data_IF_340227788920
#
_entry.id   IF_340227788920
#
_cell.length_a   1.000
_cell.length_b   1.000
_cell.length_c   1.000
_cell.angle_alpha   90.00
_cell.angle_beta   90.00
_cell.angle_gamma   90.00
#
_symmetry.space_group_name_H-M   'P 1'
#
loop_
_entity.id
_entity.type
_entity.pdbx_description
1 polymer ?
#
# COMPACT_ATOMS: atom_id res chain seq x y z
N UNK A 1 2.62 -24.65 15.14
CA UNK A 1 3.26 -23.91 14.87
C UNK A 1 4.74 -24.56 14.13
N UNK A 2 5.03 -24.16 12.66
CA UNK A 2 5.90 -24.65 11.84
C UNK A 2 7.24 -24.34 12.30
N UNK A 3 8.23 -25.24 11.93
CA UNK A 3 9.67 -25.18 11.96
C UNK A 3 9.93 -23.66 11.25
N UNK A 4 9.50 -23.47 10.36
CA UNK A 4 9.66 -22.29 9.62
C UNK A 4 9.38 -21.05 9.89
N UNK A 5 8.67 -20.64 10.80
CA UNK A 5 7.70 -19.86 11.60
C UNK A 5 8.44 -19.59 12.72
N UNK A 6 9.53 -20.75 13.37
CA UNK A 6 10.30 -20.70 14.64
C UNK A 6 11.06 -19.83 13.74
N UNK A 7 12.06 -20.40 13.02
CA UNK A 7 13.28 -19.37 12.27
C UNK A 7 12.99 -18.39 12.10
N UNK A 8 11.73 -18.17 10.91
CA UNK A 8 11.50 -16.82 10.90
C UNK A 8 11.21 -15.68 12.03
N UNK A 9 10.96 -15.96 13.05
CA UNK A 9 10.70 -14.97 14.28
C UNK A 9 12.00 -14.95 15.10
N UNK A 10 13.02 -15.73 14.81
CA UNK A 10 14.29 -15.98 15.23
C UNK A 10 15.02 -15.12 14.52
N UNK A 11 15.04 -14.93 13.22
CA UNK A 11 15.76 -14.25 12.21
C UNK A 11 15.12 -13.12 12.74
N UNK A 12 14.07 -12.09 12.56
CA UNK A 12 13.49 -10.43 13.32
C UNK A 12 13.85 -10.19 14.63
N UNK A 13 14.03 -11.30 15.23
CA UNK A 13 14.50 -10.70 16.92
C UNK A 13 16.13 -10.04 16.22
N UNK A 14 16.87 -11.43 15.66
CA UNK A 14 18.40 -11.02 15.50
C UNK A 14 18.56 -9.83 14.96
N UNK A 15 17.70 -9.48 14.05
CA UNK A 15 18.15 -8.41 13.06
C UNK A 15 17.91 -7.24 14.27
N UNK A 16 16.95 -6.88 15.37
CA UNK A 16 16.59 -5.95 16.69
C UNK A 16 18.19 -5.92 17.36
N UNK A 17 18.63 -6.43 17.57
CA UNK A 17 19.88 -7.10 17.81
C UNK A 17 20.69 -5.68 17.21
N UNK A 18 21.00 -5.77 15.84
CA UNK A 18 21.46 -4.64 15.23
C UNK A 18 21.55 -3.61 15.61
N UNK A 19 22.10 -2.25 16.20
CA UNK A 19 21.87 -1.18 16.94
C UNK A 19 21.70 -0.20 15.89
N UNK A 20 22.24 0.16 14.40
CA UNK A 20 21.46 0.90 13.66
C UNK A 20 20.45 0.70 13.15
N UNK A 21 20.00 -0.48 13.08
CA UNK A 21 18.52 -0.63 12.46
C UNK A 21 17.70 -1.00 13.45
N UNK A 22 17.87 -1.35 14.83
CA UNK A 22 16.87 -1.08 15.69
C UNK A 22 16.79 0.72 16.06
N UNK A 23 17.98 1.23 16.12
CA UNK A 23 17.54 3.36 16.08
C UNK A 23 16.59 3.65 15.01
N UNK A 24 16.54 2.75 13.90
CA UNK A 24 16.21 3.60 12.76
C UNK A 24 14.50 3.37 13.12
N UNK A 25 14.32 2.10 13.16
CA UNK A 25 12.93 0.84 13.25
C UNK A 25 12.07 1.70 13.85
N UNK A 26 12.82 2.18 15.66
CA UNK A 26 11.97 2.36 16.88
C UNK A 26 11.72 4.05 16.32
N UNK A 27 12.55 4.72 15.66
CA UNK A 27 12.40 6.13 14.80
C UNK A 27 11.38 6.12 13.79
N UNK A 28 11.19 5.21 12.54
CA UNK A 28 10.43 4.87 11.98
C UNK A 28 9.10 4.82 12.63
N UNK A 29 9.11 3.92 13.54
CA UNK A 29 7.65 4.23 14.13
C UNK A 29 7.01 4.52 14.43
N UNK A 30 7.75 5.69 15.01
CA UNK A 30 7.16 6.80 15.62
C UNK A 30 6.55 7.40 14.72
N UNK A 31 7.41 8.03 13.66
CA UNK A 31 7.42 8.72 12.58
C UNK A 31 6.11 8.04 11.57
N UNK A 32 6.06 6.90 11.15
CA UNK A 32 4.84 6.49 10.44
C UNK A 32 3.97 6.03 11.62
N UNK A 33 3.63 6.13 12.97
CA UNK A 33 2.67 6.44 13.19
C UNK A 33 1.78 7.98 13.36
N UNK A 34 2.64 8.81 13.55
CA UNK A 34 2.17 10.34 13.22
C UNK A 34 1.80 10.55 11.53
N UNK A 35 2.61 10.01 10.43
CA UNK A 35 2.38 10.46 9.31
C UNK A 35 0.71 9.56 8.78
N UNK A 36 0.54 8.58 9.63
CA UNK A 36 -0.92 7.74 9.64
C UNK A 36 -2.37 8.60 10.55
N UNK A 37 -1.76 9.54 11.44
CA UNK A 37 -2.44 10.06 12.06
C UNK A 37 -2.71 11.42 11.43
N UNK A 38 -1.66 11.54 10.45
CA UNK A 38 -2.44 13.27 9.60
C UNK A 38 -2.29 12.84 8.75
N UNK A 39 -2.50 11.71 7.70
CA UNK A 39 -3.67 10.97 6.57
C UNK A 39 -5.06 10.78 7.16
N UNK A 40 -5.40 10.58 8.27
CA UNK A 40 -6.36 10.65 8.86
C UNK A 40 -7.22 12.22 9.21
N UNK A 41 -6.91 12.89 9.66
CA UNK A 41 -6.17 14.16 10.41
C UNK A 41 -6.45 15.17 8.67
N UNK A 42 -6.22 14.95 7.16
CA UNK A 42 -6.10 15.36 6.82
C UNK A 42 -7.62 15.31 5.70
N UNK A 43 -7.92 14.21 5.44
CA UNK A 43 -9.23 13.67 5.29
C UNK A 43 -10.30 14.36 5.82
N UNK A 44 -9.75 14.48 7.18
CA UNK A 44 -11.30 14.59 8.65
C UNK A 44 -11.39 16.72 7.63
N UNK A 45 -10.29 17.15 8.05
CA UNK A 45 -10.42 18.49 8.13
C UNK A 45 -11.15 19.32 6.53
N UNK A 46 -10.55 18.28 5.58
CA UNK A 46 -11.15 18.52 4.47
C UNK A 46 -12.60 18.58 4.35
N UNK A 47 -12.99 17.48 4.82
CA UNK A 47 -14.12 16.54 4.90
C UNK A 47 -15.28 17.89 5.99
N UNK A 48 -14.74 18.29 6.78
CA UNK A 48 -15.29 19.68 7.65
C UNK A 48 -15.22 20.94 6.99
N UNK A 49 -14.41 21.36 5.74
CA UNK A 49 -14.34 22.08 5.25
C UNK A 49 -15.73 22.50 3.54
N UNK A 50 -15.59 20.91 3.32
CA UNK A 50 -16.31 20.54 2.17
C UNK A 50 -17.32 19.31 2.06
N UNK A 51 -18.21 19.10 1.76
CA UNK A 51 -19.29 18.11 1.63
C UNK A 51 -19.13 17.51 -0.05
N UNK A 52 -18.35 18.05 -0.85
CA UNK A 52 -17.75 17.69 -2.16
C UNK A 52 -16.60 16.63 -1.79
N UNK A 53 -17.19 15.14 -2.81
CA UNK A 53 -16.79 14.29 -2.62
C UNK A 53 -15.30 14.48 -2.99
N UNK A 54 -15.58 14.88 -4.14
CA UNK A 54 -14.55 15.27 -5.56
C UNK A 54 -13.27 15.46 -4.39
N UNK A 55 -13.46 16.81 -3.93
CA UNK A 55 -12.16 17.82 -3.40
C UNK A 55 -11.32 16.77 -2.31
N UNK A 56 -11.86 15.26 -1.96
CA UNK A 56 -10.89 14.50 -0.89
C UNK A 56 -10.00 13.73 -2.34
N UNK A 57 -11.08 13.39 -3.63
CA UNK A 57 -10.39 12.65 -4.76
C UNK A 57 -9.08 13.37 -5.34
N UNK A 58 -9.77 15.08 -5.65
CA UNK A 58 -8.19 15.78 -5.68
C UNK A 58 -7.11 15.93 -5.32
N UNK A 59 -7.87 15.68 -3.41
CA UNK A 59 -6.30 15.76 -2.32
C UNK A 59 -5.21 14.32 -2.35
N UNK A 60 -6.27 13.36 -3.06
CA UNK A 60 -5.57 12.35 -3.18
C UNK A 60 -4.85 12.30 -4.33
N UNK A 61 -5.21 12.94 -5.63
CA UNK A 61 -4.57 13.11 -6.54
C UNK A 61 -3.38 14.01 -6.63
N UNK A 62 -3.90 15.36 -5.95
CA UNK A 62 -2.44 16.01 -5.43
C UNK A 62 -1.21 15.59 -4.96
N UNK A 63 -1.68 14.86 -4.03
CA UNK A 63 -0.78 14.25 -3.34
C UNK A 63 -0.01 12.81 -4.27
N UNK A 64 -0.96 11.97 -5.36
CA UNK A 64 -0.23 10.64 -5.95
C UNK A 64 0.65 11.36 -7.12
N UNK A 65 -0.16 12.39 -7.72
CA UNK A 65 0.33 12.74 -9.00
C UNK A 65 1.91 12.88 -9.43
N UNK A 66 2.32 13.77 -8.51
CA UNK A 66 3.66 13.93 -7.95
C UNK A 66 4.18 12.84 -7.85
N UNK A 67 4.04 12.06 -6.64
CA UNK A 67 4.67 10.73 -6.10
C UNK A 67 5.28 9.75 -7.35
N UNK A 68 3.98 9.82 -7.99
CA UNK A 68 4.16 8.48 -9.57
C UNK A 68 4.89 8.84 -10.55
N UNK A 69 4.76 10.41 -11.04
CA UNK A 69 5.55 11.26 -11.81
C UNK A 69 7.36 11.20 -11.70
N UNK A 70 7.65 11.77 -9.89
CA UNK A 70 8.68 12.16 -9.70
C UNK A 70 9.53 10.77 -9.03
N UNK A 71 8.72 10.05 -8.68
CA UNK A 71 9.52 8.57 -8.27
C UNK A 71 10.81 8.24 -8.50
N UNK A 72 10.73 8.52 -10.24
CA UNK A 72 11.88 7.91 -10.65
C UNK A 72 13.30 9.13 -10.58
N UNK A 73 12.71 10.13 -10.37
CA UNK A 73 14.01 10.80 -10.05
C UNK A 73 14.48 10.43 -9.12
N UNK A 74 13.44 10.63 -7.68
CA UNK A 74 14.00 10.12 -6.39
C UNK A 74 15.03 8.93 -5.90
N UNK A 75 14.59 8.23 -7.49
CA UNK A 75 15.34 6.76 -7.42
C UNK A 75 16.85 6.93 -7.88
N UNK A 76 16.59 7.79 -8.31
CA UNK A 76 18.33 8.26 -8.82
C UNK A 76 18.99 9.22 -8.03
N UNK A 77 18.05 9.79 -7.49
CA UNK A 77 18.80 10.60 -6.77
C UNK A 77 19.29 10.03 -4.98
N UNK A 78 18.41 8.89 -4.74
CA UNK A 78 18.66 8.13 -3.55
C UNK A 78 19.83 7.10 -3.97
N UNK A 79 20.50 7.07 -5.57
CA UNK A 79 21.45 6.51 -5.99
C UNK A 79 22.93 7.38 -6.04
N UNK A 80 22.48 8.31 -6.27
CA UNK A 80 23.26 9.93 -6.53
C UNK A 80 23.78 10.56 -5.01
N UNK A 81 22.89 10.62 -4.66
CA UNK A 81 23.02 11.50 -3.06
C UNK A 81 23.42 10.27 -2.31
N UNK A 82 23.83 11.16 -0.81
CA UNK A 82 23.93 10.43 0.57
C UNK A 82 22.39 10.52 1.01
N UNK A 83 22.14 9.21 0.93
CA UNK A 83 20.73 8.59 1.30
C UNK A 83 20.20 9.21 2.22
N UNK A 84 20.82 9.45 3.77
CA UNK A 84 20.74 10.28 5.14
C UNK A 84 20.32 11.54 4.75
N UNK A 85 21.23 12.00 3.89
CA UNK A 85 20.81 13.47 3.71
C UNK A 85 19.49 14.15 3.09
N UNK A 86 19.43 13.11 1.74
CA UNK A 86 18.08 12.83 1.52
C UNK A 86 17.14 13.12 2.34
N UNK A 87 17.24 12.09 3.13
CA UNK A 87 15.99 11.76 4.21
C UNK A 87 16.19 12.35 5.51
N UNK A 88 16.87 13.57 5.93
CA UNK A 88 16.72 14.57 6.61
C UNK A 88 16.13 15.24 6.15
N UNK A 89 16.17 15.89 4.57
CA UNK A 89 16.06 16.81 4.09
C UNK A 89 14.38 17.21 3.88
N UNK A 90 13.74 15.43 3.52
CA UNK A 90 12.51 15.00 3.41
C UNK A 90 11.70 15.27 4.71
N UNK A 91 12.40 15.07 5.90
CA UNK A 91 11.87 15.10 6.83
C UNK A 91 11.64 16.34 7.52
N UNK A 92 12.35 17.44 7.30
CA UNK A 92 12.66 18.71 7.78
C UNK A 92 11.68 19.36 7.05
N UNK A 93 11.26 19.40 5.74
CA UNK A 93 10.07 19.70 4.72
C UNK A 93 9.10 19.54 5.19
N UNK A 94 8.89 18.05 5.52
CA UNK A 94 7.38 17.01 6.15
C UNK A 94 6.68 18.07 7.57
N UNK A 95 8.04 18.00 8.35
CA UNK A 95 7.74 19.18 9.41
C UNK A 95 7.61 20.38 9.31
N UNK A 96 8.16 21.35 8.08
CA UNK A 96 7.28 22.40 7.73
C UNK A 96 6.03 22.81 7.45
N UNK A 97 5.96 22.14 6.70
CA UNK A 97 4.05 21.62 5.71
C UNK A 97 3.32 21.45 7.46
N UNK A 98 3.86 20.26 7.97
CA UNK A 98 2.86 19.51 9.47
C UNK A 98 2.51 20.93 10.38
N UNK A 99 3.71 21.78 10.14
CA UNK A 99 3.51 22.94 11.17
C UNK A 99 2.74 24.21 10.60
N UNK A 100 2.71 24.19 8.82
CA UNK A 100 2.30 25.24 8.43
C UNK A 100 0.44 25.01 8.88
N UNK A 101 0.38 23.54 8.13
CA UNK A 101 -1.24 23.82 8.23
C UNK A 101 -1.67 23.24 9.39
N UNK A 102 -1.25 23.21 10.64
CA UNK A 102 -1.34 23.21 11.80
C UNK A 102 -1.78 24.54 12.64
N UNK A 103 -1.22 25.81 12.34
CA UNK A 103 -1.24 27.02 12.28
C UNK A 103 -2.04 27.41 11.86
N UNK A 104 -2.27 27.33 10.55
CA UNK A 104 -3.39 27.48 9.40
C UNK A 104 -5.05 26.72 9.98
N UNK A 105 -5.15 25.53 10.74
CA UNK A 105 -5.96 24.90 10.97
C UNK A 105 -6.78 26.49 12.36
N UNK A 106 -5.52 27.02 13.09
CA UNK A 106 -5.42 27.16 14.68
C UNK A 106 -6.13 28.43 14.42
N UNK A 107 -5.75 28.69 13.18
CA UNK A 107 -6.20 30.76 13.25
C UNK A 107 -7.31 30.66 12.37
N UNK A 108 -7.85 29.59 12.16
CA UNK A 108 -9.26 29.73 11.35
C UNK A 108 -9.27 29.63 9.58
N UNK A 109 -7.49 30.19 9.30
CA UNK A 109 -7.78 30.96 7.80
C UNK A 109 -7.70 29.12 7.19
N UNK A 110 -7.71 28.01 6.89
CA UNK A 110 -7.69 26.94 6.35
C UNK A 110 -8.83 27.10 5.64
N UNK A 111 -8.46 26.96 4.22
CA UNK A 111 -8.86 26.73 2.99
C UNK A 111 -8.69 25.59 2.23
N UNK A 112 -9.14 24.98 1.18
CA UNK A 112 -9.52 23.73 0.34
C UNK A 112 -7.68 23.60 -0.40
N UNK A 113 -7.82 25.17 -0.66
CA UNK A 113 -6.69 25.30 -1.92
C UNK A 113 -5.19 24.76 -0.90
N UNK A 114 -5.02 25.69 0.67
CA UNK A 114 -4.15 25.20 1.15
C UNK A 114 -3.88 23.62 1.26
N UNK A 115 -4.70 22.79 1.79
CA UNK A 115 -4.47 21.22 1.46
C UNK A 115 -4.10 20.25 0.74
N UNK A 116 -4.30 21.11 -0.50
CA UNK A 116 -4.13 20.91 -1.84
C UNK A 116 -2.47 21.31 -2.47
N UNK A 117 -2.19 22.39 -1.68
CA UNK A 117 -0.81 22.91 -1.76
C UNK A 117 0.19 22.08 -0.92
N UNK A 118 -0.29 21.29 0.06
CA UNK A 118 0.05 20.91 1.18
C UNK A 118 0.06 19.29 0.54
N UNK A 119 -0.82 18.89 -0.13
CA UNK A 119 -0.42 17.48 -0.42
C UNK A 119 0.10 17.25 -1.70
N UNK A 120 0.28 18.21 -2.79
CA UNK A 120 1.43 18.51 -3.98
C UNK A 120 3.05 18.48 -3.01
N UNK A 121 3.34 19.29 -1.99
CA UNK A 121 4.18 18.88 -1.36
C UNK A 121 4.52 17.95 -0.51
N UNK A 122 3.84 17.20 0.17
CA UNK A 122 3.92 15.68 0.42
C UNK A 122 4.34 15.26 -0.33
N UNK A 123 3.64 14.90 -1.46
CA UNK A 123 3.30 14.13 -2.29
C UNK A 123 5.00 14.45 -3.66
N UNK A 124 5.78 15.29 -3.75
CA UNK A 124 6.77 15.99 -3.93
C UNK A 124 8.21 15.08 -3.21
N UNK A 125 8.16 15.30 -1.79
CA UNK A 125 8.58 15.14 -0.44
C UNK A 125 8.61 13.51 -0.51
N UNK A 126 7.46 12.86 -0.42
CA UNK A 126 7.10 11.31 -0.40
C UNK A 126 8.15 10.78 -1.99
N UNK A 127 7.91 11.28 -3.06
CA UNK A 127 9.23 11.01 -4.14
C UNK A 127 10.21 10.57 -3.99
N UNK A 128 10.65 11.60 -3.37
CA UNK A 128 12.40 10.82 -2.76
C UNK A 128 12.48 9.92 -1.71
N UNK A 129 11.43 10.51 -0.40
CA UNK A 129 11.62 9.73 0.56
C UNK A 129 11.75 7.98 0.49
N UNK A 130 10.49 7.66 -0.13
CA UNK A 130 10.22 5.96 -0.13
C UNK A 130 11.41 5.66 -1.14
N UNK A 131 12.18 6.11 -2.34
CA UNK A 131 12.55 5.33 -2.80
C UNK A 131 14.11 4.86 -2.00
N UNK A 132 14.04 6.17 -1.53
CA UNK A 132 15.65 6.50 -0.48
C UNK A 132 15.19 5.39 0.73
N UNK A 133 13.94 5.10 1.69
CA UNK A 133 14.09 4.56 2.53
C UNK A 133 14.28 2.88 2.27
N UNK A 134 13.44 2.51 1.04
CA UNK A 134 14.04 1.14 0.42
C UNK A 134 15.37 0.86 0.31
N UNK A 135 15.99 1.93 -0.43
CA UNK A 135 17.66 1.52 -0.39
C UNK A 135 18.55 2.05 0.88
N UNK A 136 17.93 2.61 2.35
CA UNK A 136 18.60 2.73 3.33
C UNK A 136 18.60 1.34 4.30
N UNK A 137 17.25 0.89 4.24
CA UNK A 137 16.57 0.02 5.44
C UNK A 137 17.89 -1.14 5.10
N UNK A 138 18.15 -1.92 3.77
CA UNK A 138 19.31 -3.02 3.62
C UNK A 138 20.72 -2.78 3.71
N UNK A 139 20.83 -0.93 3.90
CA UNK A 139 21.95 -1.29 4.00
C UNK A 139 22.37 -0.74 6.04
N UNK A 140 21.50 -0.65 6.70
CA UNK A 140 21.54 -0.95 7.85
C UNK A 140 22.07 -2.53 8.09
N UNK A 141 21.73 -3.24 7.76
CA UNK A 141 22.18 -4.45 8.14
C UNK A 141 23.39 -5.48 7.36
N UNK A 142 23.48 -6.53 7.76
CA UNK A 142 24.13 -7.91 7.17
C UNK A 142 23.62 -8.70 5.75
N UNK A 143 23.15 -9.24 4.76
CA UNK A 143 23.84 -9.46 3.37
C UNK A 143 22.72 -10.41 3.45
N UNK A 144 22.88 -11.44 4.66
CA UNK A 144 21.63 -12.41 5.34
C UNK A 144 20.84 -11.87 6.15
N UNK A 145 20.32 -11.06 6.15
CA UNK A 145 19.53 -10.55 6.94
C UNK A 145 18.59 -9.25 7.05
N UNK A 146 18.83 -9.18 4.67
CA UNK A 146 18.10 -8.02 4.31
C UNK A 146 16.78 -8.03 4.57
N UNK A 147 16.49 -9.55 4.33
CA UNK A 147 15.00 -10.08 4.21
C UNK A 147 14.07 -9.85 5.44
N UNK A 148 14.88 -10.23 6.94
CA UNK A 148 14.11 -10.38 7.62
C UNK A 148 14.28 -8.73 8.07
N UNK A 149 14.98 -7.67 8.28
CA UNK A 149 15.28 -6.06 8.42
C UNK A 149 13.69 -5.78 7.15
N UNK A 150 13.62 -5.88 5.66
CA UNK A 150 12.55 -5.82 5.29
C UNK A 150 11.16 -5.95 6.02
N UNK A 151 11.12 -7.13 6.57
CA UNK A 151 9.75 -8.24 6.89
C UNK A 151 9.57 -7.48 7.82
N UNK A 152 10.39 -6.46 9.19
CA UNK A 152 10.44 -5.71 10.49
C UNK A 152 9.83 -4.75 9.90
N UNK A 153 10.39 -3.88 8.99
CA UNK A 153 9.73 -2.25 8.42
C UNK A 153 8.73 -2.37 7.89
N UNK A 154 7.96 -3.80 6.98
CA UNK A 154 7.19 -3.72 6.51
C UNK A 154 5.86 -3.81 8.06
N UNK A 155 6.27 -4.93 8.61
CA UNK A 155 5.30 -4.93 9.78
C UNK A 155 5.37 -3.13 10.83
N UNK A 156 6.17 -3.11 11.00
CA UNK A 156 5.85 -1.27 11.72
C UNK A 156 5.32 -0.26 10.71
N UNK A 157 5.41 -0.27 9.52
CA UNK A 157 4.69 0.11 8.81
C UNK A 157 3.32 0.43 8.26
N UNK A 158 3.17 -0.84 8.63
CA UNK A 158 1.30 -1.96 8.71
C UNK A 158 0.43 -1.45 10.30
N UNK A 159 1.81 -1.70 10.82
CA UNK A 159 1.14 -1.85 12.39
C UNK A 159 0.97 -0.23 12.82
N UNK A 160 1.75 1.00 11.97
CA UNK A 160 1.34 1.58 12.55
C UNK A 160 0.16 2.74 11.35
N UNK A 161 -0.10 1.94 11.15
CA UNK A 161 -1.17 2.31 9.91
C UNK A 161 -2.55 2.01 10.41
N UNK A 162 -2.50 0.98 11.37
CA UNK A 162 -3.78 0.52 12.43
C UNK A 162 -3.72 1.35 13.69
N UNK A 163 -2.59 1.71 14.25
CA UNK A 163 -2.43 2.70 15.55
C UNK A 163 -2.56 4.22 14.83
N UNK A 164 -1.94 4.37 14.32
CA UNK A 164 -2.00 5.86 13.68
C UNK A 164 -3.27 6.54 13.50
N UNK A 165 -4.47 6.13 13.09
CA UNK A 165 -5.57 6.68 12.70
C UNK A 165 -6.47 6.02 14.24
N UNK A 166 -6.58 5.74 14.84
CA UNK A 166 -7.03 5.66 15.62
C UNK A 166 -6.70 6.53 17.22
N UNK A 167 -5.22 6.52 16.91
CA UNK A 167 -4.74 7.86 18.12
C UNK A 167 -5.08 9.28 17.39
N UNK A 168 -5.27 9.38 15.91
CA UNK A 168 -5.83 10.63 15.36
C UNK A 168 -7.24 10.69 16.08
N UNK A 169 -8.01 9.55 16.13
CA UNK A 169 -9.46 10.36 16.13
C UNK A 169 -9.29 10.64 17.83
N UNK A 170 -8.34 10.09 18.68
CA UNK A 170 -8.34 10.44 20.12
C UNK A 170 -7.89 12.03 20.15
N UNK A 171 -6.93 12.44 19.47
CA UNK A 171 -6.08 14.00 19.25
C UNK A 171 -7.20 14.71 19.08
N UNK A 172 -7.53 14.43 17.79
CA UNK A 172 -9.05 15.19 17.24
C UNK A 172 -9.77 15.29 18.27
N UNK A 173 -10.42 14.78 19.12
CA UNK A 173 -11.07 14.93 19.91
C UNK A 173 -10.99 15.61 21.11
N UNK A 174 -9.95 15.19 21.42
CA UNK A 174 -9.51 16.23 22.54
C UNK A 174 -9.18 17.09 22.36
N UNK A 175 -8.50 17.67 21.51
CA UNK A 175 -7.41 18.91 21.26
C UNK A 175 -7.69 19.64 19.72
N UNK A 176 -8.62 18.96 19.15
CA UNK A 176 -8.90 19.34 17.99
C UNK A 176 -7.84 19.32 16.96
N UNK A 177 -7.74 19.31 15.58
CA UNK A 177 -7.89 18.83 14.12
C UNK A 177 -6.46 19.10 14.27
N UNK A 178 -5.63 20.53 14.82
CA UNK A 178 -4.05 20.84 14.91
C UNK A 178 -3.25 19.48 15.75
N UNK A 179 -3.83 19.17 15.93
CA UNK A 179 -2.93 18.52 17.35
C UNK A 179 -2.24 17.05 16.44
N UNK A 180 -3.07 16.39 15.57
CA UNK A 180 -2.48 15.43 15.05
C UNK A 180 -1.55 16.03 14.05
N UNK A 181 -1.46 17.31 13.26
CA UNK A 181 -0.39 17.89 12.56
C UNK A 181 0.67 18.11 13.52
N UNK A 182 0.97 18.54 14.47
CA UNK A 182 1.84 18.92 15.30
C UNK A 182 2.43 17.74 15.91
N UNK A 183 1.67 16.89 16.34
CA UNK A 183 2.27 15.43 16.86
C UNK A 183 3.05 15.20 15.53
N UNK A 184 2.50 14.80 14.36
CA UNK A 184 3.42 14.47 13.43
C UNK A 184 4.64 15.26 13.32
N UNK A 185 4.50 16.28 13.51
CA UNK A 185 5.75 17.01 13.44
C UNK A 185 7.03 16.89 14.08
N UNK A 186 6.06 16.50 15.46
CA UNK A 186 6.90 16.09 16.70
C UNK A 186 7.93 14.38 16.44
N UNK A 187 6.75 13.74 15.63
CA UNK A 187 7.08 12.46 15.48
C UNK A 187 8.29 12.42 14.34
N UNK A 188 8.05 12.88 13.46
CA UNK A 188 9.40 13.38 12.71
C UNK A 188 10.74 13.63 12.91
N UNK A 189 10.72 14.63 14.29
CA UNK A 189 12.02 14.62 15.20
C UNK A 189 12.60 13.02 15.79
N UNK A 190 11.66 11.93 15.79
CA UNK A 190 12.17 10.73 16.33
C UNK A 190 13.19 10.25 15.41
N UNK A 191 12.60 10.09 13.86
CA UNK A 191 13.46 10.00 13.00
C UNK A 191 14.61 10.49 12.76
N UNK A 192 14.66 11.64 12.48
CA UNK A 192 16.05 12.75 12.70
C UNK A 192 17.16 12.48 13.32
N UNK A 193 16.77 12.50 14.83
CA UNK A 193 17.22 11.62 15.76
C UNK A 193 18.09 10.40 15.80
N UNK A 194 17.10 9.40 15.20
CA UNK A 194 17.45 7.79 14.79
C UNK A 194 18.57 8.04 13.43
N UNK A 195 18.03 9.06 12.57
CA UNK A 195 19.34 9.08 11.63
C UNK A 195 20.66 9.53 11.68
N UNK A 196 20.54 10.78 12.90
CA UNK A 196 21.61 11.47 13.43
C UNK A 196 22.88 10.58 14.58
N UNK A 197 21.86 9.69 14.74
CA UNK A 197 22.72 8.18 15.69
C UNK A 197 22.97 7.08 14.78
N UNK A 198 23.35 6.79 13.20
CA UNK A 198 23.63 6.20 12.90
C UNK A 198 24.80 6.61 11.68
N UNK A 199 25.76 5.63 11.69
CA UNK A 199 26.99 6.19 11.63
C UNK A 199 27.10 6.16 9.91
N UNK A 200 27.67 7.22 9.41
CA UNK A 200 27.81 7.22 7.95
C UNK A 200 28.44 5.76 7.29
N UNK A 201 27.80 5.40 6.61
CA UNK A 201 28.40 4.09 5.76
C UNK A 201 29.37 4.58 4.84
N UNK A 202 30.46 3.95 3.79
CA UNK A 202 30.93 4.33 2.88
C UNK A 202 30.03 4.23 1.47
N UNK A 203 30.19 4.41 0.44
CA UNK A 203 29.02 3.89 -0.96
C UNK A 203 29.43 2.77 -1.24
N UNK A 204 28.60 2.39 -1.44
CA UNK A 204 28.84 0.93 -2.57
C UNK A 204 29.45 1.72 -3.81
N UNK A 205 29.85 0.68 -4.91
CA UNK A 205 30.49 0.77 -6.01
C UNK A 205 28.95 1.38 -6.58
N UNK A 206 29.12 1.97 -7.49
CA UNK A 206 27.60 2.03 -8.79
C UNK A 206 27.81 1.62 -10.06
N UNK A 207 28.48 0.13 -9.78
CA UNK A 207 28.68 -1.23 -10.89
C UNK A 207 27.22 -1.96 -10.48
N UNK A 208 27.00 -2.07 -9.06
CA UNK A 208 26.48 -2.91 -8.84
C UNK A 208 25.05 -2.79 -8.92
N UNK A 209 24.49 -0.79 -9.42
CA UNK A 209 23.39 -0.42 -9.77
C UNK A 209 22.35 -0.50 -10.96
N UNK A 210 23.76 -0.23 -11.99
CA UNK A 210 23.46 0.22 -13.53
C UNK A 210 23.05 -1.13 -13.78
N UNK A 211 23.07 -2.76 -13.15
CA UNK A 211 22.36 -3.75 -13.78
C UNK A 211 20.91 -3.80 -13.47
N UNK A 212 20.58 -3.02 -12.41
CA UNK A 212 18.86 -3.13 -11.69
C UNK A 212 17.94 -2.25 -12.89
N UNK A 213 18.91 -1.30 -13.77
CA UNK A 213 17.36 -0.24 -14.38
C UNK A 213 16.99 -0.33 -15.78
N UNK A 214 17.37 -1.66 -16.45
CA UNK A 214 17.09 -2.25 -17.79
C UNK A 214 16.04 -3.22 -17.37
N UNK A 215 15.18 -2.89 -17.99
CA UNK A 215 13.68 -4.05 -18.54
C UNK A 215 12.73 -3.95 -17.44
N UNK A 216 12.07 -3.02 -16.95
CA UNK A 216 10.75 -3.11 -17.03
C UNK A 216 9.35 -3.35 -18.13
N UNK A 217 9.88 -2.88 -19.26
CA UNK A 217 9.34 -3.46 -20.40
C UNK A 217 9.07 -5.35 -20.53
N UNK A 218 10.24 -5.79 -20.36
CA UNK A 218 9.92 -7.38 -20.04
C UNK A 218 9.11 -7.97 -19.30
N UNK A 219 9.14 -7.31 -18.44
CA UNK A 219 8.12 -7.73 -16.70
C UNK A 219 6.63 -7.41 -17.26
N UNK A 220 5.99 -5.75 -18.16
CA UNK A 220 5.22 -5.64 -19.32
C UNK A 220 4.90 -6.89 -20.36
N UNK A 221 5.92 -7.24 -20.88
CA UNK A 221 5.71 -8.54 -21.94
C UNK A 221 5.51 -9.74 -21.56
N UNK A 222 5.43 -10.26 -20.40
CA UNK A 222 5.43 -11.11 -19.52
C UNK A 222 4.18 -11.12 -19.12
N UNK A 223 3.82 -10.40 -18.24
CA UNK A 223 2.31 -10.18 -18.14
C UNK A 223 1.05 -10.13 -19.32
N UNK A 224 1.58 -9.34 -20.32
CA UNK A 224 0.69 -9.58 -20.93
C UNK A 224 0.45 -10.60 -21.96
N UNK A 225 1.63 -11.86 -21.69
CA UNK A 225 1.43 -13.24 -22.00
C UNK A 225 0.99 -14.28 -21.48
N UNK A 226 1.09 -14.41 -20.03
CA UNK A 226 0.61 -14.92 -19.15
C UNK A 226 -0.61 -14.68 -18.72
N UNK A 227 -1.76 -15.01 -19.53
CA UNK A 227 -3.13 -15.14 -18.61
C UNK A 227 -3.34 -14.98 -17.82
N UNK A 228 -3.08 -16.07 -16.75
CA UNK A 228 -3.15 -15.96 -15.51
C UNK A 228 -2.96 -14.42 -14.52
N UNK A 229 -1.17 -14.31 -14.15
CA UNK A 229 -1.01 -13.11 -14.23
C UNK A 229 -1.78 -12.15 -14.77
N UNK A 230 -2.04 -11.88 -16.10
CA UNK A 230 -2.66 -10.47 -16.58
C UNK A 230 -4.05 -10.13 -15.75
N UNK A 231 -4.94 -11.50 -15.31
CA UNK A 231 -5.67 -12.03 -14.99
C UNK A 231 -5.78 -11.38 -13.19
N UNK A 232 -4.70 -11.43 -12.69
CA UNK A 232 -4.70 -11.35 -11.11
C UNK A 232 -4.05 -9.89 -10.66
N UNK A 233 -3.17 -8.97 -12.22
CA UNK A 233 -3.39 -7.95 -12.47
C UNK A 233 -4.49 -6.95 -12.17
N UNK A 234 -5.16 -7.22 -13.43
CA UNK A 234 -6.84 -6.91 -13.63
C UNK A 234 -7.68 -7.43 -12.47
N UNK A 235 -7.48 -8.14 -11.71
CA UNK A 235 -8.30 -7.93 -10.31
C UNK A 235 -7.78 -7.10 -9.39
N UNK A 236 -6.56 -7.11 -9.19
CA UNK A 236 -6.04 -6.04 -8.56
C UNK A 236 -6.65 -4.27 -8.81
N UNK A 237 -6.45 -4.17 -10.24
CA UNK A 237 -6.86 -3.02 -10.65
C UNK A 237 -8.50 -2.84 -10.46
N UNK A 238 -9.08 -3.34 -10.50
CA UNK A 238 -10.32 -3.24 -10.35
C UNK A 238 -10.62 -3.29 -8.88
N UNK A 239 -10.00 -3.54 -8.19
CA UNK A 239 -9.90 -3.40 -7.04
C UNK A 239 -9.30 -2.09 -6.65
N UNK A 240 -8.57 -1.84 -7.05
CA UNK A 240 -7.99 0.14 -6.84
C UNK A 240 -9.03 0.87 -7.22
N UNK A 241 -9.56 0.59 -8.28
CA UNK A 241 -10.54 1.75 -8.68
C UNK A 241 -12.13 1.42 -8.45
N UNK A 242 -12.54 0.70 -7.98
CA UNK A 242 -13.71 0.26 -7.48
C UNK A 242 -13.74 0.51 -5.36
N UNK A 243 -12.95 0.12 -5.22
CA UNK A 243 -12.90 -0.31 -3.36
C UNK A 243 -11.78 0.52 -2.90
N UNK A 244 -10.65 0.46 -3.14
CA UNK A 244 -9.64 0.95 -2.43
C UNK A 244 -9.59 2.48 -2.32
N UNK A 245 -10.59 3.47 -3.08
CA UNK A 245 -10.96 4.79 -2.62
C UNK A 245 -11.67 4.85 -1.94
N UNK A 246 -12.70 3.96 -1.67
CA UNK A 246 -13.87 4.10 -0.80
C UNK A 246 -13.12 4.10 0.79
N UNK A 247 -12.59 3.03 1.28
CA UNK A 247 -11.64 2.99 2.61
C UNK A 247 -10.74 4.02 2.65
N UNK A 248 -9.88 4.92 1.74
CA UNK A 248 -9.09 5.10 1.79
C UNK A 248 -9.07 7.03 1.84
N UNK A 249 -9.81 7.09 0.77
CA UNK A 249 -10.19 8.53 0.51
C UNK A 249 -11.62 8.71 1.23
N UNK A 250 -12.90 8.05 0.75
CA UNK A 250 -14.13 9.02 1.05
C UNK A 250 -14.59 8.62 2.70
N UNK A 251 -13.88 7.29 3.07
CA UNK A 251 -14.21 7.60 4.36
C UNK A 251 -14.61 8.54 5.71
N UNK A 252 -13.31 9.24 5.46
CA UNK A 252 -13.90 10.62 6.52
C UNK A 252 -15.23 11.62 6.06
N UNK A 253 -15.90 11.53 4.86
CA UNK A 253 -16.81 12.07 4.52
C UNK A 253 -17.62 11.06 4.60
N UNK A 254 -17.87 10.32 4.28
CA UNK A 254 -19.11 9.25 4.96
C UNK A 254 -19.02 8.68 6.82
N UNK A 255 -18.14 9.07 7.26
CA UNK A 255 -18.25 9.06 8.87
C UNK A 255 -19.56 10.49 8.74
N UNK A 256 -18.90 11.46 8.56
CA UNK A 256 -19.34 12.82 8.93
C UNK A 256 -20.83 12.97 7.91
N UNK A 257 -20.70 12.87 6.90
CA UNK A 257 -21.77 12.93 6.09
C UNK A 257 -23.16 12.23 6.36
N UNK A 258 -23.07 10.09 6.22
CA UNK A 258 -23.78 9.45 6.68
C UNK A 258 -24.36 9.20 7.35
N UNK A 259 -23.31 8.66 8.51
CA UNK A 259 -22.97 8.67 9.93
C UNK A 259 -23.55 9.55 10.74
N UNK A 260 -23.27 10.64 10.15
CA UNK A 260 -23.20 12.28 11.61
C UNK A 260 -22.55 11.82 12.36
N UNK A 261 -21.34 11.25 12.67
CA UNK A 261 -20.20 11.07 13.89
C UNK A 261 -18.77 11.49 13.60
N UNK A 262 -18.50 12.18 14.26
CA UNK A 262 -17.07 12.71 14.31
C UNK A 262 -15.81 12.09 14.45
N UNK A 263 -14.58 12.50 14.63
CA UNK A 263 -12.90 12.09 14.38
C UNK A 263 -13.26 10.84 15.04
N UNK A 264 -13.17 10.96 16.56
CA UNK A 264 -13.46 9.72 17.14
C UNK A 264 -13.79 8.34 16.77
N UNK A 265 -14.91 8.07 15.91
CA UNK A 265 -15.13 7.61 15.30
C UNK A 265 -14.79 6.94 14.36
N UNK A 266 -14.47 8.20 13.65
CA UNK A 266 -13.50 7.71 11.76
C UNK A 266 -12.18 7.00 12.17
N UNK A 267 -11.62 7.42 13.55
CA UNK A 267 -10.23 6.23 13.91
C UNK A 267 -10.85 5.37 14.43
N UNK A 268 -11.98 4.81 15.15
CA UNK A 268 -12.39 3.10 15.13
C UNK A 268 -12.28 2.56 14.46
N UNK A 269 -13.26 3.51 12.95
CA UNK A 269 -13.05 2.46 11.74
C UNK A 269 -12.41 2.24 11.45
N UNK A 270 -11.48 3.37 11.16
CA UNK A 270 -10.14 2.69 10.38
C UNK A 270 -9.32 2.00 11.39
N UNK A 271 -9.44 2.15 12.42
CA UNK A 271 -8.46 1.28 13.36
C UNK A 271 -9.50 -0.47 13.25
N UNK A 272 -10.74 -0.29 12.90
CA UNK A 272 -10.89 -2.04 12.62
C UNK A 272 -10.84 -2.45 11.37
N UNK A 273 -10.54 -1.00 10.19
CA UNK A 273 -10.38 -2.16 8.97
C UNK A 273 -9.04 -2.01 9.08
N UNK A 274 -7.88 -1.39 9.65
CA UNK A 274 -6.76 -1.77 10.00
C UNK A 274 -6.80 -3.50 10.63
N UNK A 275 -7.23 -4.04 11.47
CA UNK A 275 -7.44 -5.06 11.91
C UNK A 275 -7.80 -6.40 11.48
N UNK A 276 -9.05 -5.91 10.60
CA UNK A 276 -9.33 -7.09 9.36
C UNK A 276 -8.24 -7.23 8.48
N UNK A 277 -7.54 -6.13 7.74
CA UNK A 277 -6.67 -6.56 7.10
C UNK A 277 -5.22 -7.49 7.74
N UNK A 278 -4.85 -7.36 9.42
CA UNK A 278 -3.52 -7.91 9.85
C UNK A 278 -4.02 -9.53 10.14
N UNK A 279 -5.57 -9.43 10.23
CA UNK A 279 -6.25 -11.01 10.20
C UNK A 279 -6.76 -11.47 8.72
N UNK A 280 -6.57 -11.01 7.82
CA UNK A 280 -6.89 -11.67 6.22
C UNK A 280 -5.04 -11.84 6.00
N UNK A 281 -4.60 -11.04 6.09
CA UNK A 281 -2.74 -11.57 6.00
C UNK A 281 -2.67 -13.02 6.87
N UNK A 282 -2.59 -13.00 8.03
CA UNK A 282 -2.38 -14.02 8.80
C UNK A 282 -2.81 -15.16 8.25
N UNK A 283 -4.52 -15.28 7.81
CA UNK A 283 -5.37 -16.50 6.83
C UNK A 283 -4.73 -16.94 5.50
N UNK A 284 -4.08 -15.83 5.00
CA UNK A 284 -3.20 -15.96 3.44
C UNK A 284 -2.46 -17.11 4.05
N UNK A 285 -1.07 -17.35 5.02
CA UNK A 285 -0.58 -18.37 4.80
C UNK A 285 -0.93 -19.38 5.03
N UNK A 286 -2.12 -20.21 5.83
CA UNK A 286 -2.92 -21.30 6.02
C UNK A 286 -3.30 -21.59 4.21
N UNK A 287 -3.18 -20.97 3.33
CA UNK A 287 -4.48 -20.94 1.92
C UNK A 287 -3.43 -22.22 1.34
N UNK A 288 -3.87 -23.51 0.69
CA UNK A 288 -3.05 -24.13 -0.01
C UNK A 288 -3.25 -23.90 -1.28
N UNK A 289 -2.18 -24.21 -2.39
CA UNK A 289 -2.42 -23.66 -3.90
C UNK A 289 -3.46 -24.10 -4.35
N UNK A 290 -4.21 -25.32 -4.46
CA UNK A 290 -5.29 -26.12 -5.08
C UNK A 290 -6.44 -24.88 -4.92
N UNK A 291 -6.52 -24.35 -3.65
CA UNK A 291 -8.04 -23.38 -3.49
C UNK A 291 -7.48 -22.21 -3.27
N UNK A 292 -6.41 -21.51 -4.05
CA UNK A 292 -6.24 -20.32 -4.26
C UNK A 292 -7.42 -18.93 -4.48
N UNK A 293 -8.18 -19.81 -5.87
CA UNK A 293 -8.52 -19.05 -6.68
C UNK A 293 -9.98 -19.40 -6.18
N UNK A 294 -10.69 -20.55 -6.11
CA UNK A 294 -11.67 -20.23 -5.32
C UNK A 294 -12.29 -19.58 -4.23
N UNK A 295 -10.79 -19.82 -3.21
CA UNK A 295 -10.75 -18.71 -1.86
C UNK A 295 -10.92 -16.83 -2.59
N UNK A 296 -10.27 -17.08 -3.77
CA UNK A 296 -10.50 -15.80 -4.21
C UNK A 296 -11.88 -15.18 -4.32
N UNK A 297 -12.64 -16.06 -5.11
CA UNK A 297 -13.93 -15.39 -5.54
C UNK A 297 -14.97 -15.49 -4.27
N UNK A 298 -14.47 -16.55 -3.74
CA UNK A 298 -15.62 -16.32 -1.90
C UNK A 298 -14.80 -14.53 -1.31
N UNK A 299 -14.41 -14.35 -1.12
CA UNK A 299 -13.37 -12.95 -1.00
C UNK A 299 -13.57 -11.89 -1.50
N UNK A 300 -13.83 -11.89 -3.06
CA UNK A 300 -14.63 -11.00 -3.78
C UNK A 300 -15.57 -10.87 -3.52
N UNK A 301 -16.62 -12.00 -3.35
CA UNK A 301 -18.23 -11.72 -2.63
C UNK A 301 -18.21 -11.43 -1.68
N UNK A 302 -17.69 -11.53 -0.30
CA UNK A 302 -17.24 -10.85 0.98
C UNK A 302 -17.05 -9.44 0.68
N UNK A 303 -16.05 -9.27 -0.05
CA UNK A 303 -15.58 -7.47 -0.46
C UNK A 303 -16.74 -6.69 -0.89
N UNK A 304 -17.47 -7.26 -2.26
CA UNK A 304 -18.73 -6.92 -2.65
C UNK A 304 -19.76 -6.34 -1.59
N UNK A 305 -20.33 -7.90 -0.51
CA UNK A 305 -21.28 -7.53 0.11
C UNK A 305 -21.29 -6.46 1.02
N UNK A 306 -19.55 -6.78 1.33
CA UNK A 306 -19.93 -5.95 2.57
C UNK A 306 -19.35 -4.52 2.21
N UNK A 307 -19.33 -3.72 0.97
CA UNK A 307 -19.45 -2.09 0.23
C UNK A 307 -21.11 -1.86 0.18
N UNK A 308 -21.34 -2.78 -0.14
CA UNK A 308 -22.40 -2.97 -0.72
C UNK A 308 -23.60 -2.65 0.37
N UNK A 309 -23.00 -3.59 1.71
CA UNK A 309 -24.13 -3.14 2.97
C UNK A 309 -23.74 -1.93 3.47
N UNK A 310 -22.30 -1.38 3.17
CA UNK A 310 -21.92 0.21 3.45
C UNK A 310 -22.36 0.76 2.99
N UNK A 311 -23.05 0.73 2.08
CA UNK A 311 -23.82 1.59 1.22
C UNK A 311 -25.21 1.70 1.68
N UNK A 312 -25.73 0.94 2.82
CA UNK A 312 -27.17 0.74 3.39
C UNK A 312 -26.75 0.49 4.87
N UNK A 313 -25.66 1.03 5.44
CA UNK A 313 -25.57 0.79 6.74
C UNK A 313 -26.04 1.58 7.56
N UNK A 314 -26.87 1.23 8.86
CA UNK A 314 -27.99 2.60 9.27
C UNK A 314 -27.27 2.57 10.80
N UNK A 315 -26.29 1.94 11.12
CA UNK A 315 -25.22 2.54 12.47
C UNK A 315 -23.89 2.11 12.08
N UNK A 316 -23.19 2.82 12.82
CA UNK A 316 -22.10 2.52 13.30
C UNK A 316 -20.95 1.43 13.62
N UNK A 317 -21.84 0.47 14.41
CA UNK A 317 -21.19 -0.80 14.34
C UNK A 317 -21.43 -1.81 13.35
N UNK A 318 -22.45 -1.67 12.68
CA UNK A 318 -22.69 -2.40 11.43
C UNK A 318 -21.69 -2.07 10.26
N UNK A 319 -21.19 -0.64 10.40
CA UNK A 319 -20.17 0.09 9.29
C UNK A 319 -18.86 -0.84 9.60
N UNK A 320 -18.62 -0.92 11.35
CA UNK A 320 -17.45 -1.28 11.62
C UNK A 320 -17.13 -2.75 11.05
N UNK A 321 -18.37 -3.93 11.50
CA UNK A 321 -18.18 -5.17 11.25
C UNK A 321 -17.86 -5.14 9.50
N UNK A 322 -18.41 -4.70 8.64
CA UNK A 322 -18.40 -4.83 7.31
C UNK A 322 -17.21 -4.01 6.78
N UNK A 323 -16.67 -3.15 7.26
CA UNK A 323 -15.38 -2.76 7.23
C UNK A 323 -14.16 -4.00 7.54
N UNK A 324 -13.98 -4.84 8.91
CA UNK A 324 -13.03 -5.88 8.85
C UNK A 324 -13.31 -6.72 7.85
N UNK A 325 -14.55 -7.19 7.71
CA UNK A 325 -14.58 -8.18 6.57
C UNK A 325 -14.15 -7.62 5.29
N UNK A 326 -14.24 -6.39 4.71
CA UNK A 326 -14.11 -5.87 3.75
C UNK A 326 -12.36 -5.71 3.36
N UNK A 327 -12.03 -5.73 4.78
CA UNK A 327 -10.12 -5.07 4.79
C UNK A 327 -9.47 -6.88 4.97
N UNK A 328 -10.01 -7.83 5.63
CA UNK A 328 -9.60 -8.96 5.63
C UNK A 328 -9.77 -9.57 4.29
N UNK A 329 -11.02 -9.79 3.49
CA UNK A 329 -10.85 -9.79 2.22
C UNK A 329 -9.94 -9.09 1.09
N UNK A 330 -9.52 -8.21 1.16
CA UNK A 330 -8.81 -7.26 0.47
C UNK A 330 -7.37 -7.44 0.60
N UNK A 331 -6.87 -7.65 1.97
CA UNK A 331 -6.07 -8.10 2.12
C UNK A 331 -5.41 -9.60 1.51
N UNK A 332 -6.37 -10.20 2.21
CA UNK A 332 -6.37 -12.01 1.00
C UNK A 332 -6.18 -11.68 -0.05
N UNK A 333 -6.64 -11.19 -0.98
CA UNK A 333 -7.01 -11.26 -2.60
C UNK A 333 -5.67 -10.82 -3.07
N UNK A 334 -5.58 -9.24 -2.12
CA UNK A 334 -3.59 -8.86 -2.70
C UNK A 334 -2.72 -9.52 -2.26
N UNK A 335 -2.78 -10.28 -1.43
CA UNK A 335 -1.59 -10.89 -0.81
C UNK A 335 -1.95 -12.52 -1.82
N UNK A 336 -3.17 -13.67 -2.09
CA UNK A 336 -3.49 -14.02 -3.12
C UNK A 336 -2.45 -13.81 -4.98
N UNK A 337 -3.32 -12.79 -5.16
CA UNK A 337 -2.80 -12.34 -6.26
C UNK A 337 -1.29 -11.95 -6.42
N UNK A 338 -0.89 -11.34 -5.39
CA UNK A 338 0.87 -11.29 -5.60
C UNK A 338 1.39 -12.18 -5.48
N UNK A 339 1.10 -13.60 -4.92
CA UNK A 339 1.37 -14.70 -4.65
C UNK A 339 1.68 -15.67 -5.63
N UNK A 340 0.79 -15.23 -6.25
CA UNK A 340 0.24 -16.48 -8.11
C UNK A 340 1.28 -15.06 -8.62
N UNK A 341 1.42 -14.33 -8.97
CA UNK A 341 1.69 -13.39 -9.76
C UNK A 341 3.60 -13.46 -10.25
N UNK A 342 4.14 -13.76 -8.47
CA UNK A 342 5.60 -13.91 -8.32
C UNK A 342 5.45 -15.58 -8.51
N UNK A 343 4.73 -16.36 -8.25
CA UNK A 343 5.43 -17.87 -8.48
C UNK A 343 5.40 -18.49 -9.88
N UNK A 344 4.49 -17.50 -10.65
CA UNK A 344 4.43 -17.92 -12.56
C UNK A 344 5.30 -17.48 -13.22
N UNK A 345 6.47 -15.75 -12.47
CA UNK A 345 7.65 -15.55 -13.11
C UNK A 345 8.60 -15.97 -12.78
N UNK A 346 9.23 -16.48 -13.63
CA UNK A 346 10.65 -16.69 -13.88
C UNK A 346 11.68 -16.31 -12.83
N UNK A 347 12.70 -16.77 -12.02
CA UNK A 347 13.69 -16.11 -11.20
C UNK A 347 14.20 -14.52 -11.65
N UNK A 348 14.58 -14.69 -13.07
CA UNK A 348 15.15 -13.35 -13.00
C UNK A 348 14.22 -11.83 -13.51
N UNK A 349 13.17 -12.22 -13.55
CA UNK A 349 11.94 -11.44 -14.50
C UNK A 349 10.76 -10.80 -12.98
N UNK A 350 11.26 -11.94 -11.61
CA UNK A 350 10.22 -11.66 -10.27
C UNK A 350 9.86 -10.19 -10.24
N UNK A 351 11.25 -9.59 -10.22
CA UNK A 351 11.12 -7.61 -9.70
C UNK A 351 10.84 -7.19 -10.91
N UNK A 352 10.86 -7.31 -11.80
CA UNK A 352 10.29 -6.51 -13.25
C UNK A 352 8.33 -6.68 -13.20
N UNK A 353 8.41 -8.21 -12.84
CA UNK A 353 7.07 -8.29 -12.40
C UNK A 353 6.29 -7.82 -11.78
N UNK A 354 6.60 -7.82 -10.56
CA UNK A 354 6.51 -7.52 -9.21
C UNK A 354 5.88 -5.86 -9.30
N UNK A 355 7.20 -4.82 -10.09
CA UNK A 355 6.91 -3.59 -10.45
C UNK A 355 6.16 -3.49 -11.09
N UNK A 356 5.01 -4.41 -12.32
CA UNK A 356 4.47 -4.22 -13.12
C UNK A 356 3.06 -4.68 -11.65
N UNK A 357 3.02 -5.25 -11.12
CA UNK A 357 1.94 -5.60 -10.17
C UNK A 357 1.59 -4.11 -9.18
N UNK A 358 2.86 -3.89 -8.90
CA UNK A 358 2.92 -2.60 -7.99
C UNK A 358 2.54 -1.39 -8.46
N UNK A 359 2.55 -1.00 -10.18
CA UNK A 359 2.05 0.01 -10.50
C UNK A 359 0.31 0.04 -10.97
N UNK A 360 0.09 -1.38 -11.15
CA UNK A 360 -1.58 -1.37 -10.47
C UNK A 360 -2.12 -1.34 -9.76
N UNK A 361 -1.14 -1.09 -9.08
CA UNK A 361 -2.02 -0.80 -7.38
C UNK A 361 -2.23 1.04 -7.05
N UNK A 362 -0.69 0.82 -7.25
CA UNK A 362 -0.31 2.96 -6.98
C UNK A 362 -0.40 3.60 -7.86
N UNK A 363 -0.32 3.82 -9.04
CA UNK A 363 -0.17 4.15 -10.04
C UNK A 363 -1.55 4.43 -10.56
N UNK A 364 -3.10 3.72 -10.65
CA UNK A 364 -3.90 3.69 -10.79
C UNK A 364 -4.58 4.29 -9.22
N UNK A 365 -4.39 4.62 -8.25
CA UNK A 365 -5.16 4.90 -6.87
C UNK A 365 -5.27 6.58 -7.30
N UNK A 366 -4.26 7.16 -7.21
CA UNK A 366 -4.84 8.90 -7.60
C UNK A 366 -5.92 9.11 -8.73
N UNK A 367 -5.89 8.01 -9.65
CA UNK A 367 -7.20 8.93 -10.49
C UNK A 367 -8.41 7.95 -10.24
N UNK A 368 -8.22 6.57 -10.07
CA UNK A 368 -9.13 6.19 -9.57
C UNK A 368 -10.21 6.63 -7.90
N UNK A 369 -9.22 7.61 -7.23
CA UNK A 369 -9.82 8.27 -5.90
C UNK A 369 -11.03 9.32 -6.54
N UNK A 370 -10.08 10.42 -7.67
CA UNK A 370 -10.63 11.22 -8.39
C UNK A 370 -12.50 10.62 -8.92
N UNK A 371 -11.71 9.75 -9.38
CA UNK A 371 -13.14 8.73 -10.39
C UNK A 371 -14.32 8.74 -9.33
N UNK A 372 -14.09 7.72 -8.38
CA UNK A 372 -15.44 7.34 -7.58
C UNK A 372 -15.37 8.81 -6.78
N UNK A 373 -14.74 9.43 -6.04
CA UNK A 373 -15.60 10.41 -5.63
C UNK A 373 -16.32 11.78 -5.96
N UNK A 374 -15.99 11.71 -7.26
CA UNK A 374 -16.87 12.62 -8.94
C UNK A 374 -18.05 11.96 -8.67
N UNK A 375 -18.33 10.91 -8.84
CA UNK A 375 -19.49 10.18 -8.87
C UNK A 375 -20.52 10.24 -7.67
N UNK A 376 -19.68 9.76 -6.98
CA UNK A 376 -20.37 10.32 -5.30
C UNK A 376 -20.93 11.67 -5.15
N UNK A 377 -20.24 12.61 -6.01
CA UNK A 377 -21.15 13.84 -6.15
C UNK A 377 -21.94 13.94 -6.89
N UNK A 378 -21.95 12.89 -7.85
CA UNK A 378 -23.35 13.42 -9.27
C UNK A 378 -24.57 12.04 -9.04
N UNK A 379 -24.35 11.01 -7.77
CA UNK A 379 -25.24 9.94 -7.69
C UNK A 379 -25.40 10.09 -6.47
N UNK A 380 -25.05 10.63 -5.59
CA UNK A 380 -25.00 10.50 -4.09
C UNK A 380 -23.63 9.44 -3.38
N UNK A 381 -23.29 9.56 -2.28
CA UNK A 381 -22.45 8.61 -1.73
C UNK A 381 -22.91 7.34 -1.65
N UNK A 382 -24.15 6.75 -1.24
CA UNK A 382 -24.76 5.48 -1.28
C UNK A 382 -24.93 4.86 -2.23
N UNK A 383 -25.06 6.04 -3.31
CA UNK A 383 -25.54 5.07 -4.36
C UNK A 383 -24.32 4.65 -5.37
N UNK A 384 -23.62 5.54 -5.40
CA UNK A 384 -21.81 5.12 -6.12
C UNK A 384 -21.14 4.24 -5.24
N UNK A 385 -21.12 4.19 -3.93
CA UNK A 385 -20.68 2.53 -2.70
C UNK A 385 -21.41 1.36 -3.29
N UNK A 386 -23.06 1.58 -3.74
CA UNK A 386 -23.50 0.06 -4.15
C UNK A 386 -22.86 -0.22 -5.71
N UNK A 387 -22.96 0.82 -6.36
CA UNK A 387 -22.62 0.61 -7.76
C UNK A 387 -21.23 0.21 -8.33
N UNK A 388 -20.07 1.00 -6.69
CA UNK A 388 -19.16 0.61 -7.05
C UNK A 388 -18.90 -0.94 -6.44
N UNK A 389 -19.51 -1.16 -5.58
CA UNK A 389 -19.96 -3.02 -5.41
C UNK A 389 -20.03 -3.66 -5.93
N UNK A 390 -21.37 -3.17 -6.87
CA UNK A 390 -21.77 -4.30 -8.05
C UNK A 390 -20.38 -4.35 -9.00
N UNK A 391 -20.18 -3.56 -9.88
CA UNK A 391 -18.90 -3.14 -10.78
C UNK A 391 -17.98 -4.05 -10.39
N UNK A 392 -17.45 -3.91 -9.51
CA UNK A 392 -15.93 -4.56 -8.73
C UNK A 392 -16.61 -6.27 -8.76
N UNK A 393 -17.74 -6.65 -8.25
CA UNK A 393 -18.04 -8.55 -8.11
C UNK A 393 -18.27 -8.81 -9.50
N UNK A 394 -18.61 -7.99 -10.29
CA UNK A 394 -18.66 -8.55 -12.18
C UNK A 394 -17.67 -8.87 -12.25
N UNK A 395 -17.03 -7.60 -12.47
CA UNK A 395 -15.26 -7.68 -12.69
C UNK A 395 -14.74 -8.52 -12.34
N UNK A 396 -14.42 -8.55 -11.18
CA UNK A 396 -13.77 -9.45 -10.20
C UNK A 396 -14.41 -11.05 -11.02
N UNK A 397 -15.36 -11.72 -10.68
CA UNK A 397 -15.87 -13.06 -11.08
C UNK A 397 -15.68 -12.81 -12.32
N UNK A 398 -15.93 -12.56 -13.86
CA UNK A 398 -15.51 -12.78 -14.92
C UNK A 398 -14.21 -13.10 -14.98
N UNK A 399 -13.30 -12.48 -14.13
CA UNK A 399 -11.97 -12.54 -14.38
C UNK A 399 -11.46 -13.61 -13.78
N UNK A 400 -11.91 -14.46 -12.47
CA UNK A 400 -11.51 -14.78 -11.62
C UNK A 400 -12.12 -16.65 -12.48
N UNK A 401 -13.55 -16.28 -12.78
CA UNK A 401 -14.20 -17.58 -13.39
C UNK A 401 -13.01 -18.13 -14.83
N UNK A 402 -12.76 -16.93 -15.57
CA UNK A 402 -11.89 -17.02 -16.64
C UNK A 402 -10.71 -18.13 -16.42
N UNK A 403 -9.86 -17.47 -14.75
CA UNK A 403 -8.76 -18.39 -14.14
C UNK A 403 -8.99 -19.55 -14.27
N UNK A 404 -10.27 -19.71 -13.02
CA UNK A 404 -10.66 -20.71 -12.69
C UNK A 404 -11.06 -22.10 -14.03
N UNK A 405 -11.41 -21.79 -15.45
CA UNK A 405 -11.15 -22.50 -16.12
C UNK A 405 -9.89 -23.08 -17.02
N UNK A 406 -9.14 -21.78 -17.31
CA UNK A 406 -7.91 -22.31 -17.78
C UNK A 406 -7.19 -23.30 -16.73
N UNK A 407 -7.16 -22.90 -15.19
CA UNK A 407 -6.69 -24.23 -14.24
C UNK A 407 -7.19 -25.10 -14.58
N UNK A 408 -8.18 -25.39 -14.64
CA UNK A 408 -9.52 -26.44 -14.92
C UNK A 408 -8.75 -27.77 -16.24
N UNK A 409 -8.53 -26.79 -17.06
CA UNK A 409 -7.84 -27.71 -18.35
C UNK A 409 -6.67 -28.33 -18.39
N UNK A 410 -6.88 -29.85 -18.16
CA UNK A 410 -5.38 -30.82 -18.09
C UNK A 410 -4.27 -29.94 -19.21
N UNK A 411 -3.51 -29.75 -18.67
CA UNK A 411 -2.17 -29.60 -19.54
C UNK A 411 -2.12 -29.85 -20.89
N UNK A 412 -2.53 -29.34 -21.58
CA UNK A 412 -2.16 -30.25 -23.42
C UNK A 412 -0.68 -31.60 -23.24
N UNK A 413 -0.57 -32.43 -23.31
CA UNK A 413 0.44 -32.98 -23.00
C UNK A 413 1.24 -32.73 -23.99
N UNK A 414 2.40 -31.67 -23.69
CA UNK A 414 3.43 -31.92 -24.68
C UNK A 414 4.23 -32.77 -25.16
N UNK A 415 3.64 -33.01 -26.39
CA UNK A 415 3.71 -34.34 -27.32
C UNK A 415 5.78 -34.67 -27.22
N UNK A 416 6.00 -35.84 -26.73
CA UNK A 416 7.61 -35.59 -26.47
C UNK A 416 8.40 -35.53 -28.23
N UNK A 417 9.22 -34.61 -28.22
CA UNK A 417 9.68 -34.00 -29.38
C UNK A 417 10.60 -35.06 -29.58
N UNK A 418 10.31 -35.46 -30.96
CA UNK A 418 11.04 -36.90 -31.42
C UNK A 418 12.21 -36.99 -30.95
N UNK A 419 12.87 -37.96 -30.35
CA UNK A 419 13.75 -37.95 -30.52
C UNK A 419 15.06 -38.30 -31.83
N UNK A 420 15.68 -37.42 -31.46
CA UNK A 420 17.09 -36.95 -32.55
C UNK A 420 17.48 -38.31 -32.66
N UNK A 421 17.58 -38.89 -33.92
CA UNK A 421 18.40 -40.16 -33.63
C UNK A 421 19.93 -39.73 -33.23
N UNK A 422 20.77 -40.78 -32.65
CA UNK A 422 21.82 -40.13 -32.12
C UNK A 422 22.68 -40.82 -33.10
N UNK A 423 24.08 -40.20 -33.36
CA UNK A 423 24.86 -40.19 -34.54
C UNK A 423 25.69 -41.59 -34.33
N UNK A 424 25.54 -42.43 -35.53
CA UNK A 424 26.15 -43.38 -35.29
C UNK A 424 27.82 -43.75 -35.10
N UNK A 425 28.04 -44.57 -34.47
CA UNK A 425 29.26 -44.66 -33.62
C UNK A 425 30.08 -44.82 -34.92
N UNK A 426 30.86 -44.50 -35.08
CA UNK A 426 32.23 -44.53 -36.13
C UNK A 426 32.95 -45.43 -35.47
N UNK A 427 33.30 -46.85 -35.76
CA UNK A 427 33.88 -48.01 -35.21
C UNK A 427 35.28 -47.51 -36.14
N UNK A 428 36.31 -47.28 -35.22
CA UNK A 428 37.81 -47.50 -35.58
C UNK A 428 38.14 -48.64 -35.26
N UNK A 429 38.81 -49.25 -36.98
CA UNK A 429 40.07 -49.88 -36.60
C UNK A 429 41.81 -48.86 -36.69
#
# INVERSE_FOLDING_TARGET
MSADVKLSTRNALRVLRRVPFRRYIIGSAISDTGTWMQVMAQGYVMSTLTSKAIMLGMANLAAGLPMLLLTMVGGSAADRFDKRKILLATQYVQIALAISIGFLIMSGKLEIWHILAFAVALGISNSFEMPTLNAFVPELVTRDEIQSAIAVDRAVFHGSRVVGPSLAGIFISAWGAASAFFFNAISFVALIIALFMIPPRPRGTAEEEQKRASGIKEGFRFVAKDKPSLAMIGLIAATTVFIFPIITVMMPLYVRLVLGLGADRLGVLMGASAVGSVIGAIFLISIPRTKRVPFMMVNVGIVACAIFGLSRAPSFYLAMALLIFNSLGLAMNFGLANTIVQERAPDYLRGRVSAVFMLSFVGLMPVAGLGITGLSDLIGMRTALAIAAGCYAVIALIVLGRVRRQCAQPAVAETPSAETPAPPIAAAV
#
